data_IF_581809856829
#
_entry.id   IF_581809856829
#
_cell.length_a   1.000
_cell.length_b   1.000
_cell.length_c   1.000
_cell.angle_alpha   90.00
_cell.angle_beta   90.00
_cell.angle_gamma   90.00
#
_symmetry.space_group_name_H-M   'P 1'
#
loop_
_entity.id
_entity.type
_entity.pdbx_description
1 polymer ?
#
# COMPACT_ATOMS: atom_id res chain seq x y z
N UNK A 1 -13.11 -19.90 11.59
CA UNK A 1 -13.17 -18.18 12.18
C UNK A 1 -12.01 -17.72 11.20
N UNK A 2 -12.74 -16.67 10.90
CA UNK A 2 -11.58 -15.78 10.15
C UNK A 2 -11.66 -14.26 10.32
N UNK A 3 -10.68 -13.83 11.16
CA UNK A 3 -10.34 -13.03 12.55
C UNK A 3 -9.12 -11.77 12.26
N UNK A 4 -9.32 -11.65 10.90
CA UNK A 4 -7.76 -10.32 10.15
C UNK A 4 -6.68 -11.29 10.49
N UNK A 5 -5.62 -10.31 10.61
CA UNK A 5 -4.17 -10.62 10.99
C UNK A 5 -3.19 -8.93 10.61
N UNK A 6 -1.94 -9.66 10.85
CA UNK A 6 -1.10 -8.37 10.69
C UNK A 6 0.16 -8.64 9.22
N UNK A 7 -0.73 -9.25 8.26
CA UNK A 7 -0.27 -9.52 7.44
C UNK A 7 1.23 -9.03 6.67
N UNK A 8 2.28 -9.66 6.54
CA UNK A 8 3.36 -8.81 5.85
C UNK A 8 3.46 -8.78 4.05
N UNK A 9 3.91 -7.67 3.94
CA UNK A 9 4.48 -7.70 2.31
C UNK A 9 5.79 -7.04 2.51
N UNK A 10 6.52 -8.29 1.98
CA UNK A 10 7.88 -8.43 2.43
C UNK A 10 8.68 -8.30 0.65
N UNK A 11 9.63 -7.34 0.67
CA UNK A 11 10.42 -6.66 -0.60
C UNK A 11 12.04 -7.07 -0.15
N UNK A 12 12.94 -7.70 -1.20
CA UNK A 12 14.18 -7.77 -1.44
C UNK A 12 14.57 -7.03 -2.41
N UNK A 13 16.00 -7.25 -2.90
CA UNK A 13 16.56 -5.95 -3.59
C UNK A 13 16.49 -6.14 -4.75
N UNK A 14 15.81 -7.42 -5.48
CA UNK A 14 15.51 -7.66 -7.09
C UNK A 14 14.65 -6.77 -7.27
N UNK A 15 13.82 -7.24 -6.55
CA UNK A 15 12.37 -5.95 -7.04
C UNK A 15 12.70 -4.24 -7.36
N UNK A 16 14.30 -4.30 -7.11
CA UNK A 16 14.57 -2.94 -8.00
C UNK A 16 16.06 -3.05 -8.55
N UNK A 17 16.18 -4.41 -8.87
CA UNK A 17 17.49 -4.99 -9.89
C UNK A 17 17.51 -3.88 -11.00
N UNK A 18 16.44 -4.16 -11.85
CA UNK A 18 16.01 -3.25 -13.01
C UNK A 18 14.83 -2.26 -13.13
N UNK A 19 15.13 -0.99 -13.79
CA UNK A 19 14.33 -0.29 -14.46
C UNK A 19 12.81 -1.32 -14.97
N UNK A 20 12.02 -2.14 -14.23
CA UNK A 20 11.56 -2.44 -15.51
C UNK A 20 9.53 -2.56 -14.78
N UNK A 21 8.50 -3.13 -15.41
CA UNK A 21 7.43 -3.17 -14.80
C UNK A 21 7.14 -3.79 -13.06
N UNK A 22 8.45 -5.17 -13.62
CA UNK A 22 8.33 -5.14 -11.65
C UNK A 22 8.48 -4.36 -10.24
N UNK A 23 9.19 -3.52 -10.71
CA UNK A 23 9.16 -2.37 -9.97
C UNK A 23 7.95 -1.30 -9.43
N UNK A 24 7.14 -1.34 -10.91
CA UNK A 24 5.67 -0.65 -11.04
C UNK A 24 5.00 -1.78 -9.87
N UNK A 25 4.92 -2.89 -10.13
CA UNK A 25 4.20 -3.71 -9.07
C UNK A 25 5.06 -3.94 -7.62
N UNK A 26 5.80 -3.95 -7.60
CA UNK A 26 6.36 -3.69 -6.11
C UNK A 26 5.95 -2.61 -5.26
N UNK A 27 6.35 -1.67 -6.69
CA UNK A 27 5.30 -0.15 -5.15
C UNK A 27 3.59 -0.39 -5.02
N UNK A 28 3.15 -0.66 -6.13
CA UNK A 28 1.76 -1.21 -6.49
C UNK A 28 1.30 -1.60 -5.09
N UNK A 29 2.23 -3.23 -5.65
CA UNK A 29 2.19 -4.25 -4.14
C UNK A 29 2.12 -3.55 -2.75
N UNK A 30 3.31 -2.48 -2.23
CA UNK A 30 3.47 -1.86 -1.57
C UNK A 30 2.25 -0.64 -1.05
N UNK A 31 1.40 -0.54 -1.61
CA UNK A 31 0.69 0.57 -1.49
C UNK A 31 -0.72 0.55 -1.12
N UNK A 32 -0.82 -1.15 -1.49
CA UNK A 32 -2.44 -1.65 -1.52
C UNK A 32 -2.58 -1.38 0.06
N UNK A 33 -2.01 -1.28 1.01
CA UNK A 33 -2.64 -0.85 2.29
C UNK A 33 -3.91 0.38 2.41
N UNK A 34 -3.53 0.94 0.93
CA UNK A 34 -4.63 2.18 0.77
C UNK A 34 -5.97 1.27 0.06
N UNK A 35 -5.74 0.12 -0.29
CA UNK A 35 -7.14 -0.26 -0.98
C UNK A 35 -8.42 -0.29 0.24
N UNK A 36 -9.25 0.18 0.12
CA UNK A 36 -10.76 0.00 1.22
C UNK A 36 -9.89 0.83 2.48
N UNK A 37 -9.16 1.65 2.67
CA UNK A 37 -8.76 2.32 3.53
C UNK A 37 -8.07 1.42 4.41
N UNK A 38 -7.72 -0.01 3.92
CA UNK A 38 -6.65 -0.86 4.63
C UNK A 38 -7.55 -1.74 5.54
N UNK A 39 -9.44 -1.35 5.58
CA UNK A 39 -10.38 -2.12 6.06
C UNK A 39 -10.30 -3.72 5.38
N UNK A 40 -9.21 -4.15 5.17
CA UNK A 40 -9.87 -5.60 4.26
C UNK A 40 -8.70 -6.42 5.51
N UNK A 41 -9.34 -8.28 5.71
CA UNK A 41 -9.01 -8.67 6.55
C UNK A 41 -6.98 -9.37 6.15
N UNK A 42 -7.01 -9.54 5.40
CA UNK A 42 -5.80 -10.01 4.55
C UNK A 42 -5.01 -8.36 4.08
N UNK A 43 -5.13 -7.24 4.69
CA UNK A 43 -4.69 -5.73 4.44
C UNK A 43 -3.19 -6.36 4.64
N UNK A 44 -2.30 -5.85 3.96
CA UNK A 44 -0.47 -5.89 3.66
C UNK A 44 -0.07 -4.89 4.45
N UNK A 45 -0.68 -4.70 5.71
CA UNK A 45 0.29 -3.91 6.91
C UNK A 45 0.77 -3.71 7.36
N UNK A 46 1.95 -4.84 6.92
CA UNK A 46 3.45 -4.30 7.62
C UNK A 46 4.27 -4.55 6.13
N UNK A 47 4.68 -3.72 5.82
CA UNK A 47 5.84 -3.94 4.87
C UNK A 47 7.62 -4.47 5.58
N UNK A 48 8.19 -4.77 5.23
CA UNK A 48 9.65 -5.74 5.38
C UNK A 48 10.34 -5.01 4.15
N UNK A 49 11.06 -4.40 4.19
CA UNK A 49 11.93 -3.93 3.55
C UNK A 49 13.23 -3.91 3.36
N UNK A 50 14.11 -4.79 2.56
CA UNK A 50 15.89 -5.53 2.78
C UNK A 50 16.62 -4.19 2.72
N UNK A 51 17.66 -4.02 4.03
CA UNK A 51 17.96 -2.90 3.78
C UNK A 51 19.51 -2.44 2.97
N UNK A 52 19.69 -2.88 2.10
CA UNK A 52 20.26 -2.69 0.71
C UNK A 52 19.45 -1.57 -0.48
N UNK A 53 18.10 -2.13 0.02
CA UNK A 53 16.99 -0.93 -0.80
C UNK A 53 16.46 -0.43 -0.76
N UNK A 54 16.55 -0.45 1.21
CA UNK A 54 15.48 0.36 2.01
C UNK A 54 15.17 1.99 1.61
N UNK A 55 16.15 2.76 1.25
CA UNK A 55 16.26 4.19 1.21
C UNK A 55 15.08 4.42 -0.37
N UNK A 56 16.27 3.70 -1.11
CA UNK A 56 15.79 3.79 -2.64
C UNK A 56 14.39 3.30 -2.56
N UNK A 57 13.52 2.31 -2.39
CA UNK A 57 11.95 1.92 -2.06
C UNK A 57 11.06 2.30 -1.65
N UNK A 58 11.92 3.00 -0.48
CA UNK A 58 10.77 4.25 0.16
C UNK A 58 10.69 5.74 -0.15
N UNK A 59 11.77 5.94 -0.71
CA UNK A 59 11.73 7.25 -2.00
C UNK A 59 10.07 7.27 -2.88
N UNK A 60 10.38 6.08 -3.96
CA UNK A 60 9.36 5.64 -5.13
C UNK A 60 7.96 5.20 -4.48
N UNK A 61 8.10 4.40 -3.24
CA UNK A 61 6.97 4.31 -2.69
C UNK A 61 5.83 5.30 -1.74
N UNK A 62 6.66 6.27 -1.44
CA UNK A 62 6.14 7.64 -0.66
C UNK A 62 5.29 8.29 -1.93
N UNK A 63 6.42 8.71 -2.77
CA UNK A 63 5.42 9.40 -3.92
C UNK A 63 4.54 8.83 -4.52
N UNK A 64 4.44 7.69 -4.68
CA UNK A 64 3.34 6.63 -4.91
C UNK A 64 2.17 7.01 -4.38
N UNK A 65 2.16 6.82 -2.67
CA UNK A 65 1.05 6.96 -1.77
C UNK A 65 0.20 8.55 -1.52
N UNK A 66 1.37 9.60 -1.34
CA UNK A 66 1.20 10.73 -2.00
C UNK A 66 0.20 10.99 -2.91
N UNK A 67 0.09 10.12 -4.08
CA UNK A 67 -0.38 10.67 -5.20
C UNK A 67 -2.07 9.97 -5.15
N UNK A 68 -2.41 9.04 -4.16
CA UNK A 68 -3.48 8.84 -4.10
C UNK A 68 -4.47 9.59 -3.55
N UNK A 69 -5.33 9.78 -4.36
CA UNK A 69 -6.91 10.73 -3.94
C UNK A 69 -7.63 10.55 -3.48
N UNK A 70 -7.84 10.75 -2.34
CA UNK A 70 -8.60 10.59 -1.33
C UNK A 70 -10.62 11.31 -1.89
N UNK A 71 -11.90 10.66 -1.57
CA UNK A 71 -12.46 11.84 -2.02
C UNK A 71 -13.98 10.94 -2.04
N UNK A 72 -15.01 11.49 -2.58
CA UNK A 72 -16.19 11.26 -2.63
C UNK A 72 -16.06 9.83 -3.58
N UNK A 73 -16.83 8.52 -3.13
CA UNK A 73 -16.54 7.35 -3.81
C UNK A 73 -17.07 7.39 -5.37
N UNK A 74 -17.85 8.24 -5.51
CA UNK A 74 -19.32 8.25 -7.03
C UNK A 74 -18.03 8.84 -8.09
N UNK A 75 -16.88 9.81 -7.49
CA UNK A 75 -15.93 10.25 -8.30
C UNK A 75 -15.06 9.64 -9.19
N UNK A 76 -14.88 9.35 -10.33
CA UNK A 76 -14.26 8.23 -11.05
C UNK A 76 -12.64 8.48 -10.58
N UNK A 77 -12.31 9.67 -10.46
CA UNK A 77 -10.68 9.96 -9.87
C UNK A 77 -10.42 9.59 -8.24
N UNK A 78 -11.27 9.33 -7.41
CA UNK A 78 -11.66 9.12 -6.30
C UNK A 78 -10.63 7.47 -6.14
N UNK A 79 -9.57 7.18 -5.52
CA UNK A 79 -8.61 5.90 -5.30
C UNK A 79 -8.76 5.65 -3.66
N UNK A 80 -9.61 6.47 -3.04
CA UNK A 80 -9.86 6.00 -1.42
C UNK A 80 -10.67 6.76 -0.61
N UNK A 81 -12.04 6.12 -0.76
CA UNK A 81 -13.24 6.88 0.06
C UNK A 81 -12.94 6.76 1.78
N UNK A 82 -13.88 7.32 2.82
CA UNK A 82 -14.04 7.37 3.82
C UNK A 82 -13.90 6.08 4.61
N UNK A 83 -13.51 5.82 5.77
CA UNK A 83 -13.69 4.69 6.58
C UNK A 83 -15.21 4.36 6.39
N UNK A 84 -15.59 3.11 7.15
CA UNK A 84 -16.69 1.96 7.22
C UNK A 84 -18.04 3.09 8.33
N UNK A 85 -17.16 3.85 9.56
CA UNK A 85 -17.85 4.56 10.43
C UNK A 85 -17.16 4.95 11.22
N UNK A 86 -17.69 6.17 11.98
CA UNK A 86 -16.65 7.18 12.88
C UNK A 86 -16.10 6.50 13.98
N UNK A 87 -16.84 5.69 14.33
CA UNK A 87 -16.07 4.50 15.78
C UNK A 87 -14.92 3.80 15.04
N UNK A 88 -14.61 3.54 13.77
CA UNK A 88 -13.65 3.03 13.15
C UNK A 88 -12.70 4.42 12.58
N UNK A 89 -12.81 5.01 12.62
CA UNK A 89 -11.84 6.50 12.20
C UNK A 89 -11.43 6.90 13.22
N UNK A 90 -12.04 7.10 14.32
CA UNK A 90 -11.74 7.88 15.93
C UNK A 90 -10.81 7.04 16.51
#
# INVERSE_FOLDING_TARGET
LELGGKSPNIFFDDVLRENDDFVDKALEGFAMFALNQGEVCTCPSRALVQKSIYDRFMEKAVKRVQAVKQGDPYEMSTMIGAQASNDQYE
#
